data_IF_217048078702
#
_entry.id   IF_217048078702
#
_cell.length_a   1.000
_cell.length_b   1.000
_cell.length_c   1.000
_cell.angle_alpha   90.00
_cell.angle_beta   90.00
_cell.angle_gamma   90.00
#
_symmetry.space_group_name_H-M   'P 1'
#
loop_
_entity.id
_entity.type
_entity.pdbx_description
1 polymer ?
#
# COMPACT_ATOMS: atom_id res chain seq x y z
N UNK A 1 2.71 -18.34 -3.36
CA UNK A 1 2.27 -17.10 -2.00
C UNK A 1 1.05 -16.11 -3.05
N UNK A 2 0.24 -15.82 -2.49
CA UNK A 2 -0.85 -14.46 -2.71
C UNK A 2 -0.38 -13.27 -2.27
N UNK A 3 -0.48 -12.40 -3.45
CA UNK A 3 0.49 -10.84 -2.81
C UNK A 3 -0.34 -10.42 -1.49
N UNK A 4 -1.21 -10.72 -1.63
CA UNK A 4 -1.72 -10.08 -0.21
C UNK A 4 -0.81 -10.62 0.99
N UNK A 5 -0.94 -11.59 0.81
CA UNK A 5 -0.10 -12.45 1.83
C UNK A 5 1.24 -11.55 2.26
N UNK A 6 2.03 -11.32 0.99
CA UNK A 6 3.27 -10.98 1.34
C UNK A 6 3.28 -9.84 1.07
N UNK A 7 2.70 -9.05 1.20
CA UNK A 7 2.40 -7.87 1.94
C UNK A 7 2.23 -7.42 3.25
N UNK A 8 1.14 -8.36 3.99
CA UNK A 8 0.73 -8.38 5.33
C UNK A 8 2.23 -8.77 6.00
N UNK A 9 2.76 -10.19 5.71
CA UNK A 9 3.59 -10.42 6.00
C UNK A 9 5.14 -9.60 6.09
N UNK A 10 5.41 -8.75 5.28
CA UNK A 10 5.83 -7.98 5.44
C UNK A 10 5.56 -6.36 6.44
N UNK A 11 4.61 -6.32 6.32
CA UNK A 11 3.79 -5.08 7.68
C UNK A 11 3.98 -6.13 8.89
N UNK A 12 3.29 -7.36 8.99
CA UNK A 12 3.30 -7.78 10.03
C UNK A 12 4.11 -8.01 10.87
N UNK A 13 5.91 -8.03 10.59
CA UNK A 13 7.08 -8.28 11.15
C UNK A 13 7.02 -9.92 11.13
N UNK A 14 6.58 -10.75 10.75
CA UNK A 14 6.87 -12.14 11.52
C UNK A 14 8.21 -12.74 11.10
N UNK A 15 8.85 -11.91 10.75
CA UNK A 15 10.19 -12.64 9.81
C UNK A 15 11.03 -11.50 9.98
N UNK A 16 12.26 -10.54 10.99
CA UNK A 16 12.98 -9.94 10.89
C UNK A 16 13.50 -8.33 10.85
N UNK A 17 13.94 -7.97 11.93
CA UNK A 17 15.35 -6.56 11.53
C UNK A 17 14.43 -5.18 11.09
N UNK A 18 13.54 -5.03 10.12
CA UNK A 18 12.95 -4.07 9.56
C UNK A 18 11.74 -3.66 9.99
N UNK A 19 11.29 -2.38 10.73
CA UNK A 19 9.58 -2.11 10.37
C UNK A 19 9.86 -1.38 9.61
N UNK A 20 8.86 -1.77 8.55
CA UNK A 20 8.33 -0.81 7.29
C UNK A 20 6.96 -0.22 7.87
N UNK A 21 6.59 1.13 6.81
CA UNK A 21 5.37 1.35 7.50
C UNK A 21 4.54 1.30 6.15
N UNK A 22 2.99 1.05 6.17
CA UNK A 22 1.82 0.67 5.49
C UNK A 22 1.97 1.06 4.33
N UNK A 23 2.73 2.52 3.80
CA UNK A 23 3.01 3.14 2.43
C UNK A 23 4.35 2.20 1.76
N UNK A 24 5.34 1.98 2.67
CA UNK A 24 6.51 1.10 1.69
C UNK A 24 6.11 -0.83 1.37
N UNK A 25 5.26 -0.78 2.62
CA UNK A 25 4.46 -2.34 2.29
C UNK A 25 4.22 -2.53 0.77
N UNK A 26 2.84 -1.25 0.73
CA UNK A 26 2.18 -1.58 -0.72
C UNK A 26 3.31 -1.12 -2.00
N UNK A 27 4.20 -0.05 -1.91
CA UNK A 27 5.12 0.32 -2.64
C UNK A 27 6.17 -0.48 -3.17
N UNK A 28 6.79 -1.27 -1.93
CA UNK A 28 7.38 -2.45 -2.38
C UNK A 28 7.17 -3.78 -3.12
N UNK A 29 5.76 -3.43 -3.22
CA UNK A 29 4.96 -5.24 -3.10
C UNK A 29 4.33 -5.03 -4.92
N UNK A 30 4.26 -4.30 -4.95
CA UNK A 30 2.88 -3.48 -5.85
C UNK A 30 3.77 -2.51 -7.07
N UNK A 31 5.27 -2.20 -6.72
CA UNK A 31 5.90 -1.32 -8.17
C UNK A 31 6.41 -2.81 -9.24
N UNK A 32 5.47 -2.40 -10.08
CA UNK A 32 5.65 -2.93 -11.84
C UNK A 32 7.23 -3.35 -11.76
N UNK A 33 8.18 -2.67 -11.48
CA UNK A 33 9.73 -2.49 -12.04
C UNK A 33 10.76 -3.74 -10.83
N UNK A 34 9.64 -4.28 -9.81
CA UNK A 34 9.77 -4.64 -8.84
C UNK A 34 11.01 -3.75 -7.57
N UNK A 35 10.42 -3.45 -6.67
CA UNK A 35 11.59 -2.17 -5.34
C UNK A 35 12.09 -3.44 -4.62
N UNK A 36 13.38 -3.09 -4.17
CA UNK A 36 13.61 -3.58 -3.13
C UNK A 36 13.43 -2.49 -2.06
N UNK A 37 13.49 -2.74 -0.10
CA UNK A 37 13.51 -2.00 0.45
C UNK A 37 14.63 -1.05 0.63
N UNK A 38 15.98 -1.30 0.10
CA UNK A 38 16.77 -0.07 0.37
C UNK A 38 16.52 0.78 -0.94
N UNK A 39 15.78 0.87 -2.09
CA UNK A 39 15.49 2.03 -3.17
C UNK A 39 15.13 2.99 -2.46
N UNK A 40 15.68 3.94 -3.59
CA UNK A 40 15.26 5.82 -3.25
C UNK A 40 13.73 5.90 -2.94
N UNK A 41 13.03 5.38 -3.35
CA UNK A 41 11.95 5.61 -3.56
C UNK A 41 11.39 4.70 -2.34
N UNK A 42 11.29 3.58 -2.39
CA UNK A 42 10.57 2.83 -1.04
C UNK A 42 10.81 3.24 0.66
N UNK A 43 12.90 4.25 0.62
CA UNK A 43 12.88 5.08 1.37
C UNK A 43 11.92 6.56 1.53
N UNK A 44 12.29 7.22 0.28
CA UNK A 44 11.37 8.35 0.61
C UNK A 44 9.91 8.14 1.56
N UNK A 45 9.17 6.74 1.03
CA UNK A 45 7.88 6.45 1.37
C UNK A 45 7.66 6.49 2.81
N UNK A 46 9.13 5.82 3.73
CA UNK A 46 9.13 5.96 5.60
C UNK A 46 8.64 7.47 6.00
N UNK A 47 8.45 8.17 5.15
CA UNK A 47 7.40 9.55 5.65
C UNK A 47 5.98 9.64 6.15
N UNK A 48 5.51 8.55 5.09
CA UNK A 48 4.34 8.80 4.65
C UNK A 48 3.28 7.97 5.64
N UNK A 49 4.12 6.86 6.36
CA UNK A 49 3.52 6.44 7.89
C UNK A 49 2.44 7.19 8.70
N UNK A 50 1.44 6.55 9.25
CA UNK A 50 0.98 7.08 10.20
C UNK A 50 0.28 8.50 9.87
N UNK A 51 -0.05 8.39 9.19
CA UNK A 51 -1.56 9.50 8.48
C UNK A 51 -0.24 10.82 8.70
N UNK A 52 0.93 10.91 7.89
CA UNK A 52 1.85 11.65 7.64
C UNK A 52 2.09 11.61 5.89
N UNK A 53 0.92 11.33 5.41
CA UNK A 53 1.39 11.71 3.90
C UNK A 53 0.50 12.81 3.51
N UNK A 54 0.84 12.97 2.48
CA UNK A 54 -0.11 14.56 2.05
C UNK A 54 -1.49 14.54 2.34
N UNK A 55 -2.57 15.25 2.44
CA UNK A 55 -3.91 15.64 3.08
C UNK A 55 -4.19 14.66 4.22
N UNK A 56 -3.01 14.26 5.09
CA UNK A 56 -3.08 13.39 5.80
C UNK A 56 -3.93 12.09 5.57
N UNK A 57 -3.71 12.11 4.44
CA UNK A 57 -4.23 10.43 3.95
C UNK A 57 -3.30 9.09 4.84
N UNK A 58 -4.12 7.87 4.83
CA UNK A 58 -3.73 6.59 4.58
C UNK A 58 -2.63 6.52 3.74
N UNK A 59 -1.33 5.85 4.43
CA UNK A 59 -0.30 5.73 3.58
C UNK A 59 -0.18 4.48 2.63
N UNK A 60 -1.26 3.66 3.29
CA UNK A 60 -0.95 2.21 1.70
C UNK A 60 -2.28 2.72 0.99
N UNK A 61 -3.07 4.02 1.09
CA UNK A 61 -4.19 4.68 0.35
C UNK A 61 -3.36 5.62 -0.37
N UNK A 62 -2.74 6.43 -0.51
CA UNK A 62 -1.52 6.96 -0.64
C UNK A 62 -0.47 6.39 -1.60
N UNK A 63 0.28 5.22 -1.16
CA UNK A 63 0.92 4.30 -2.00
C UNK A 63 0.43 3.47 -3.18
N UNK A 64 -0.93 3.28 -3.36
CA UNK A 64 -1.51 2.54 -3.65
C UNK A 64 -2.10 3.54 -5.01
N UNK A 65 -2.43 4.78 -4.52
CA UNK A 65 -2.86 5.94 -5.72
C UNK A 65 -1.70 6.27 -6.06
N UNK A 66 0.14 6.75 -5.67
CA UNK A 66 0.83 7.14 -6.53
C UNK A 66 1.01 5.62 -7.58
N UNK A 67 1.33 4.71 -7.79
CA UNK A 67 1.23 3.54 -8.33
C UNK A 67 -0.14 3.65 -9.33
N UNK A 68 -1.54 3.69 -9.05
CA UNK A 68 -2.24 4.18 -9.96
C UNK A 68 -2.02 5.43 -11.10
N UNK A 69 -1.59 6.02 -10.39
CA UNK A 69 -1.67 7.26 -11.11
C UNK A 69 -0.41 7.33 -12.18
N UNK A 70 0.65 6.30 -12.01
CA UNK A 70 2.05 6.48 -12.67
C UNK A 70 1.27 5.59 -13.87
N UNK A 71 0.56 4.17 -13.76
CA UNK A 71 0.63 3.16 -14.40
C UNK A 71 -1.10 3.06 -14.78
N UNK A 72 -1.64 3.17 -14.34
CA UNK A 72 -3.13 3.07 -14.28
C UNK A 72 -3.83 4.31 -13.72
N UNK A 73 -3.88 5.50 -14.68
CA UNK A 73 -4.18 6.92 -14.17
C UNK A 73 -6.07 6.39 -14.21
N UNK A 74 -6.23 5.98 -14.87
CA UNK A 74 -7.95 5.58 -15.30
C UNK A 74 -8.52 4.70 -14.30
N UNK A 75 -7.73 4.08 -13.19
CA UNK A 75 -8.36 3.29 -11.75
C UNK A 75 -8.31 4.23 -10.85
N UNK A 76 -7.74 5.67 -11.03
CA UNK A 76 -8.12 6.16 -9.61
C UNK A 76 -9.30 6.43 -8.85
N UNK A 77 -9.95 7.28 -9.75
CA UNK A 77 -11.48 7.15 -9.51
C UNK A 77 -11.98 5.95 -8.26
N UNK A 78 -11.66 5.15 -9.17
CA UNK A 78 -12.67 4.16 -8.77
C UNK A 78 -11.84 2.73 -7.37
N UNK A 79 -10.50 3.42 -7.36
CA UNK A 79 -9.50 2.78 -6.23
C UNK A 79 -10.19 3.79 -5.17
N UNK A 80 -10.12 5.08 -5.26
CA UNK A 80 -10.92 5.98 -4.05
C UNK A 80 -11.75 5.55 -3.85
N UNK A 81 -13.28 5.39 -4.83
CA UNK A 81 -14.13 4.95 -3.99
C UNK A 81 -13.84 3.34 -3.27
N UNK A 82 -13.18 2.86 -4.08
CA UNK A 82 -13.32 1.45 -3.37
C UNK A 82 -13.07 1.46 -1.94
N UNK A 83 -11.51 2.10 -1.69
CA UNK A 83 -10.68 2.34 -0.55
C UNK A 83 -12.22 2.91 0.44
N UNK A 84 -12.80 4.23 0.19
CA UNK A 84 -13.28 4.57 0.97
C UNK A 84 -14.64 3.94 1.40
N UNK A 85 -14.84 3.00 0.63
CA UNK A 85 -16.24 2.40 0.99
C UNK A 85 -15.84 1.04 2.02
N UNK A 86 -14.66 0.85 2.04
CA UNK A 86 -14.27 -0.35 2.78
C UNK A 86 -13.76 0.20 3.95
N UNK A 87 -13.06 1.79 4.07
CA UNK A 87 -12.20 2.48 5.27
C UNK A 87 -12.86 3.44 5.67
N UNK A 88 -14.10 3.86 5.43
CA UNK A 88 -15.02 4.64 5.64
C UNK A 88 -14.48 6.28 5.36
N UNK A 89 -13.18 6.24 5.15
CA UNK A 89 -12.25 7.79 4.85
C UNK A 89 -11.27 7.41 4.47
N UNK A 90 -10.66 8.27 3.63
CA UNK A 90 -9.19 8.22 2.97
C UNK A 90 -8.42 8.99 4.10
N UNK A 91 -8.38 9.18 4.96
CA UNK A 91 -8.05 10.00 6.29
C UNK A 91 -7.52 9.23 7.33
N UNK A 92 -5.80 9.09 7.60
CA UNK A 92 -5.61 8.09 8.29
C UNK A 92 -6.46 8.04 9.58
N UNK A 93 -6.69 9.24 9.98
CA UNK A 93 -6.91 9.55 11.55
C UNK A 93 -8.23 9.20 11.68
N UNK A 94 -9.68 9.73 10.70
CA UNK A 94 -10.27 9.20 10.60
C UNK A 94 -10.81 7.82 10.65
N UNK A 95 -10.33 6.94 10.00
CA UNK A 95 -10.58 5.70 9.74
C UNK A 95 -9.89 5.09 10.96
N UNK A 96 -8.98 5.36 11.87
CA UNK A 96 -8.77 5.03 13.31
C UNK A 96 -9.16 5.38 13.77
N UNK A 97 -9.74 6.98 14.35
CA UNK A 97 -10.73 6.91 14.74
C UNK A 97 -12.15 6.52 15.13
N UNK A 98 -13.08 5.90 13.29
CA UNK A 98 -14.08 5.53 12.97
C UNK A 98 -13.88 3.61 13.70
N UNK A 99 -12.75 3.27 14.19
CA UNK A 99 -12.57 1.86 14.25
C UNK A 99 -13.26 1.12 12.84
N UNK A 100 -13.09 1.70 11.83
CA UNK A 100 -13.48 0.90 10.87
C UNK A 100 -12.22 -0.47 10.24
N UNK A 101 -11.13 0.54 9.85
CA UNK A 101 -9.97 -0.73 9.83
C UNK A 101 -8.68 -0.69 10.66
N UNK A 102 -7.80 -1.52 10.76
CA UNK A 102 -6.64 -1.81 10.88
C UNK A 102 -5.96 -0.70 9.96
N UNK A 103 -4.16 -0.38 11.21
CA UNK A 103 -3.55 -0.03 9.56
C UNK A 103 -3.53 -1.40 8.39
N UNK A 104 -3.28 -2.40 9.39
CA UNK A 104 -2.95 -4.33 8.31
C UNK A 104 -4.20 -3.98 7.75
N UNK A 105 -5.48 -3.82 8.18
CA UNK A 105 -6.78 -4.01 7.13
C UNK A 105 -6.75 -3.20 5.69
N UNK A 106 -6.19 -1.67 6.47
CA UNK A 106 -6.15 -0.79 4.81
C UNK A 106 -5.08 -1.02 4.09
N UNK A 107 -3.90 -1.77 4.54
CA UNK A 107 -2.75 -2.15 3.53
C UNK A 107 -3.84 -3.66 2.92
N UNK A 108 -4.30 -4.38 3.27
CA UNK A 108 -4.65 -5.41 2.46
C UNK A 108 -5.93 -5.29 1.77
N UNK A 109 -6.95 -3.76 1.76
CA UNK A 109 -7.64 -3.22 1.02
C UNK A 109 -7.37 -3.12 -0.10
N UNK A 110 -5.95 -2.16 -0.25
CA UNK A 110 -5.23 -2.04 -0.88
C UNK A 110 -4.93 -2.79 -1.90
N UNK A 111 -4.48 -3.74 -1.20
CA UNK A 111 -3.49 -4.91 -2.13
C UNK A 111 -4.54 -5.61 -2.83
N UNK A 112 -5.79 -5.99 -1.82
CA UNK A 112 -6.92 -6.19 -2.88
C UNK A 112 -7.43 -6.04 -4.24
N UNK A 113 -7.46 -4.89 -4.45
CA UNK A 113 -7.46 -3.95 -5.52
C UNK A 113 -6.41 -3.77 -6.26
N UNK A 114 -5.28 -3.87 -6.16
CA UNK A 114 -4.10 -3.44 -7.00
C UNK A 114 -3.43 -5.08 -7.14
N UNK A 115 -4.20 -6.10 -6.83
CA UNK A 115 -4.07 -7.67 -7.34
C UNK A 115 -4.94 -7.76 -8.44
N UNK A 116 -5.99 -6.94 -8.88
CA UNK A 116 -6.86 -7.03 -9.79
C UNK A 116 -6.20 -6.33 -11.09
N UNK A 117 -5.21 -4.71 -10.58
CA UNK A 117 -4.80 -3.83 -11.31
C UNK A 117 -3.64 -4.46 -12.07
N UNK A 118 -2.70 -5.16 -11.21
CA UNK A 118 -1.29 -5.09 -11.60
C UNK A 118 -1.38 -7.18 -11.18
N UNK A 119 -1.73 -8.19 -12.36
CA UNK A 119 -1.82 -9.36 -12.43
C UNK A 119 -0.33 -10.10 -12.18
N UNK A 120 0.32 -9.57 -13.15
CA UNK A 120 1.64 -10.37 -13.42
C UNK A 120 2.82 -9.58 -12.31
N UNK A 121 3.58 -9.94 -11.83
CA UNK A 121 4.92 -10.45 -11.06
C UNK A 121 6.05 -9.57 -11.56
N UNK A 122 6.53 -8.58 -11.25
CA UNK A 122 7.94 -8.17 -11.96
C UNK A 122 8.81 -8.86 -12.22
N UNK A 123 9.44 -9.18 -13.42
CA UNK A 123 10.39 -10.02 -13.83
C UNK A 123 11.32 -10.23 -12.61
N UNK A 124 11.64 -9.46 -12.34
CA UNK A 124 12.75 -9.00 -11.61
C UNK A 124 13.11 -9.86 -10.07
N UNK A 125 12.30 -10.63 -9.94
CA UNK A 125 11.70 -11.72 -8.54
C UNK A 125 12.05 -13.17 -8.88
N UNK A 126 12.28 -13.56 -10.41
CA UNK A 126 12.79 -14.88 -10.82
C UNK A 126 14.43 -14.76 -10.80
N UNK A 127 15.16 -15.01 -9.51
CA UNK A 127 16.44 -15.41 -9.10
C UNK A 127 16.30 -15.64 -8.01
#
# INVERSE_FOLDING_TARGET
>A
MKREESVLNHFKHKNRKLRINCAQAILKTYDPNGLVLDSELVIEFKKHGHGKAPNKYCGAYYAASYLLEIHHPDKMEDFANWFRVKSGDLVCRKIRKARQLSCSGCVEQAALYLNDVFPEYPSALSS
#
